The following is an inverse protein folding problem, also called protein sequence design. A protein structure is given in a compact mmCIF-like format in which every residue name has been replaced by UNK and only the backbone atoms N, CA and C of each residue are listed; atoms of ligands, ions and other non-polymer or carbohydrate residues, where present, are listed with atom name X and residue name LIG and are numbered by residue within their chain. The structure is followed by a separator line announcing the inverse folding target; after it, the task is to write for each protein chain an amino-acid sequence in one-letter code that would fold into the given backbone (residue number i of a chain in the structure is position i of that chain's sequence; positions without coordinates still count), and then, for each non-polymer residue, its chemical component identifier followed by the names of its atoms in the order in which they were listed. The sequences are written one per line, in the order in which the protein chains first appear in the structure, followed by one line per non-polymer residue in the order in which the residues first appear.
data_IF_137219909242
#
_entry.id   IF_137219909242
#
_cell.length_a   1.000
_cell.length_b   1.000
_cell.length_c   1.000
_cell.angle_alpha   90.00
_cell.angle_beta   90.00
_cell.angle_gamma   90.00
#
_symmetry.space_group_name_H-M   'P 1'
#
loop_
_entity.id
_entity.type
_entity.pdbx_description
1 polymer ?
#
# COMPACT_ATOMS: atom_id res chain seq x y z
N UNK A 1 8.99 15.14 -15.07
CA UNK A 1 8.03 14.25 -15.73
C UNK A 1 6.91 13.08 -15.09
N UNK A 2 5.74 13.58 -14.78
CA UNK A 2 4.98 12.54 -14.74
C UNK A 2 5.04 11.54 -15.46
N UNK A 3 5.25 10.06 -14.42
CA UNK A 3 4.65 8.88 -15.78
C UNK A 3 3.29 8.33 -15.05
N UNK A 4 2.60 9.10 -16.50
CA UNK A 4 1.16 8.58 -16.07
C UNK A 4 0.70 7.09 -15.37
N UNK A 5 0.40 6.72 -14.08
CA UNK A 5 0.33 5.64 -13.74
C UNK A 5 -0.94 5.46 -13.76
N UNK A 6 -1.21 4.38 -14.82
CA UNK A 6 -2.53 3.83 -14.68
C UNK A 6 -2.81 2.51 -14.13
N UNK A 7 -3.29 2.54 -12.62
CA UNK A 7 -3.02 1.53 -11.96
C UNK A 7 -4.29 0.47 -12.59
N UNK A 8 -3.95 -0.63 -13.28
CA UNK A 8 -5.01 -1.50 -13.91
C UNK A 8 -6.20 -2.12 -12.40
N UNK A 9 -6.56 -1.24 -11.87
CA UNK A 9 -7.12 -2.05 -11.00
C UNK A 9 -8.98 -2.47 -11.46
N UNK A 10 -9.04 -3.70 -11.81
CA UNK A 10 -10.22 -4.19 -12.51
C UNK A 10 -11.54 -3.90 -11.61
N UNK A 11 -11.61 -2.51 -11.44
CA UNK A 11 -12.72 -2.18 -10.99
C UNK A 11 -13.88 -3.02 -11.65
N UNK A 12 -14.49 -3.28 -11.18
CA UNK A 12 -16.01 -4.11 -12.77
C UNK A 12 -16.43 -2.84 -12.69
N UNK A 13 -16.34 -2.10 -14.18
CA UNK A 13 -16.90 -1.06 -15.04
C UNK A 13 -18.19 -1.19 -14.69
N UNK A 14 -18.87 -0.09 -14.36
CA UNK A 14 -20.59 -0.26 -14.64
C UNK A 14 -20.84 0.00 -15.40
N UNK A 15 -21.53 -0.86 -16.06
CA UNK A 15 -22.33 -0.75 -17.45
C UNK A 15 -22.93 1.02 -17.89
N UNK A 16 -22.19 1.11 -18.56
CA UNK A 16 -22.43 2.37 -19.05
C UNK A 16 -23.31 2.36 -19.68
N UNK A 17 -24.63 2.67 -19.60
CA UNK A 17 -25.49 3.04 -20.84
C UNK A 17 -25.45 4.28 -21.51
N UNK A 18 -25.32 3.34 -23.30
CA UNK A 18 -24.87 5.12 -23.88
C UNK A 18 -25.79 5.79 -23.97
N UNK A 19 -25.52 7.56 -23.70
CA UNK A 19 -26.84 8.09 -23.32
C UNK A 19 -26.46 9.34 -22.32
N UNK A 20 -25.38 9.37 -21.29
CA UNK A 20 -25.40 10.51 -20.43
C UNK A 20 -23.73 10.00 -20.22
N UNK A 21 -23.28 11.23 -21.02
CA UNK A 21 -22.22 11.90 -21.01
C UNK A 21 -21.77 12.87 -19.30
N UNK A 22 -22.16 12.48 -18.15
CA UNK A 22 -22.03 13.20 -16.99
C UNK A 22 -21.09 12.17 -16.36
N UNK A 23 -19.48 12.22 -15.78
CA UNK A 23 -18.52 11.20 -15.25
C UNK A 23 -19.10 11.48 -13.92
N UNK A 24 -19.40 10.15 -13.62
CA UNK A 24 -19.84 9.90 -12.75
C UNK A 24 -19.02 10.04 -11.21
N UNK A 25 -19.08 11.07 -10.40
CA UNK A 25 -17.81 11.12 -9.29
C UNK A 25 -17.61 9.87 -8.80
N UNK A 26 -16.78 9.74 -8.78
CA UNK A 26 -15.38 8.49 -8.20
C UNK A 26 -14.52 9.07 -7.08
N UNK A 27 -14.71 7.98 -5.92
CA UNK A 27 -13.89 8.18 -4.32
C UNK A 27 -12.94 7.82 -4.12
N UNK A 28 -11.97 7.91 -3.80
CA UNK A 28 -10.64 7.56 -3.01
C UNK A 28 -10.72 8.09 -1.37
N UNK A 29 -11.34 7.23 -0.74
CA UNK A 29 -11.59 7.27 0.84
C UNK A 29 -10.10 6.52 1.36
N UNK A 30 -9.65 7.43 2.48
CA UNK A 30 -8.75 7.03 2.93
C UNK A 30 -9.62 6.24 4.37
N UNK A 31 -9.14 5.40 5.22
CA UNK A 31 -9.35 4.23 6.38
C UNK A 31 -9.11 4.71 7.85
N UNK A 32 -8.17 4.74 8.08
CA UNK A 32 -7.71 5.16 8.98
C UNK A 32 -7.76 6.84 9.71
N UNK A 33 -8.23 6.78 10.46
CA UNK A 33 -8.67 8.22 11.26
C UNK A 33 -10.16 9.07 10.57
N UNK A 34 -10.21 8.04 9.10
CA UNK A 34 -11.15 8.57 8.48
C UNK A 34 -13.00 7.88 8.83
N UNK A 35 -12.52 6.05 8.91
CA UNK A 35 -13.58 5.09 9.16
C UNK A 35 -13.72 4.85 10.15
N UNK A 36 -12.95 4.81 10.83
CA UNK A 36 -12.36 4.57 12.16
C UNK A 36 -11.63 5.53 13.08
N UNK A 37 -11.42 6.03 14.56
CA UNK A 37 -10.81 6.12 14.91
C UNK A 37 -10.74 5.35 16.10
N UNK A 38 -9.48 4.72 16.72
CA UNK A 38 -9.31 3.60 18.04
C UNK A 38 -9.58 2.32 17.01
N UNK A 39 -10.90 1.77 18.40
CA UNK A 39 -11.60 0.77 18.15
C UNK A 39 -13.07 1.21 17.87
N UNK A 40 -13.52 2.50 17.30
CA UNK A 40 -15.10 2.66 17.16
C UNK A 40 -14.89 3.42 15.95
N UNK A 41 -15.84 3.26 15.07
CA UNK A 41 -16.32 3.44 13.51
C UNK A 41 -16.67 4.98 14.25
N UNK A 42 -16.18 5.85 13.14
CA UNK A 42 -16.65 7.46 12.76
C UNK A 42 -18.27 7.78 12.47
N UNK A 43 -18.33 8.34 13.44
CA UNK A 43 -20.20 8.68 13.62
C UNK A 43 -20.78 8.76 11.91
N UNK A 44 -21.54 8.16 11.64
CA UNK A 44 -22.50 7.83 10.56
C UNK A 44 -21.52 7.36 9.49
N UNK A 45 -20.70 7.26 9.54
CA UNK A 45 -19.25 6.45 8.48
C UNK A 45 -20.06 5.47 7.76
N UNK A 46 -20.43 4.60 8.52
CA UNK A 46 -21.30 2.91 7.74
C UNK A 46 -22.60 3.79 6.74
N UNK A 47 -23.04 4.20 7.00
CA UNK A 47 -24.26 5.17 6.40
C UNK A 47 -23.80 5.74 5.07
N UNK A 48 -22.32 6.50 5.30
CA UNK A 48 -22.06 7.27 4.17
C UNK A 48 -21.77 6.33 2.89
N UNK A 49 -20.61 5.38 3.14
CA UNK A 49 -20.61 4.25 1.87
C UNK A 49 -21.63 3.34 1.86
N UNK A 50 -22.92 3.45 2.54
CA UNK A 50 -24.24 2.81 1.88
C UNK A 50 -24.56 3.82 1.24
N UNK A 51 -24.77 5.04 1.51
CA UNK A 51 -25.34 6.38 0.44
C UNK A 51 -24.25 6.12 -0.72
N UNK A 52 -23.50 6.10 -0.64
CA UNK A 52 -22.41 6.15 -2.02
C UNK A 52 -22.91 5.24 -3.04
N UNK A 53 -22.95 4.36 -1.92
CA UNK A 53 -23.22 2.56 -3.38
C UNK A 53 -24.70 2.29 -3.71
N UNK A 54 -25.47 3.18 -2.71
CA UNK A 54 -26.86 3.10 -3.51
C UNK A 54 -27.63 4.48 -4.18
N UNK A 55 -26.27 5.20 -4.50
CA UNK A 55 -25.74 6.20 -5.84
C UNK A 55 -25.73 5.52 -6.78
N UNK A 56 -24.90 4.64 -6.57
CA UNK A 56 -23.99 3.74 -7.81
C UNK A 56 -22.78 4.26 -8.05
N UNK A 57 -22.34 5.54 -6.78
CA UNK A 57 -20.99 6.23 -6.90
C UNK A 57 -20.19 5.47 -6.64
N UNK A 58 -18.93 5.05 -7.67
CA UNK A 58 -17.94 4.25 -7.53
C UNK A 58 -17.15 4.42 -5.95
N UNK A 59 -16.22 4.16 -5.03
CA UNK A 59 -15.18 4.54 -4.33
C UNK A 59 -14.47 3.13 -4.14
N UNK A 60 -12.96 3.61 -3.80
CA UNK A 60 -12.58 2.67 -3.43
C UNK A 60 -11.45 2.94 -2.00
N UNK A 61 -11.64 2.61 -1.12
CA UNK A 61 -10.92 2.84 0.06
C UNK A 61 -9.27 2.22 0.05
N UNK A 62 -8.53 3.59 0.78
CA UNK A 62 -7.34 3.38 0.72
C UNK A 62 -6.40 3.83 1.64
N UNK A 63 -5.55 2.74 1.76
CA UNK A 63 -4.83 3.10 2.85
C UNK A 63 -3.17 2.54 2.93
N UNK A 64 -2.51 3.27 3.74
CA UNK A 64 -0.84 2.60 3.94
C UNK A 64 -0.38 1.94 4.83
N UNK A 65 -2.11 1.15 5.18
CA UNK A 65 -1.48 -0.49 6.05
C UNK A 65 -0.70 -1.11 5.27
N UNK A 66 0.23 -2.02 5.86
CA UNK A 66 1.28 -2.80 5.00
C UNK A 66 0.93 -4.19 5.42
N UNK A 67 0.52 -4.07 6.56
CA UNK A 67 0.49 -5.59 7.78
C UNK A 67 -1.15 -5.95 7.66
N UNK A 68 -2.11 -6.20 6.64
CA UNK A 68 -3.32 -6.49 6.66
C UNK A 68 -3.50 -6.40 5.35
N UNK A 69 -4.02 -7.79 5.01
CA UNK A 69 -4.89 -7.89 3.76
C UNK A 69 -5.95 -7.38 3.54
N UNK A 70 -6.31 -6.96 2.42
CA UNK A 70 -7.92 -6.58 1.73
C UNK A 70 -8.81 -7.27 2.69
N UNK A 71 -8.68 -8.82 3.10
CA UNK A 71 -9.90 -9.32 3.65
C UNK A 71 -9.42 -9.23 4.71
N UNK A 72 -8.53 -9.04 5.67
CA UNK A 72 -8.58 -8.80 7.10
C UNK A 72 -8.70 -7.28 7.62
N UNK A 73 -8.51 -6.55 6.23
CA UNK A 73 -9.60 -5.08 6.30
C UNK A 73 -10.74 -5.39 6.39
N UNK A 74 -11.25 -5.55 5.37
CA UNK A 74 -12.92 -5.80 5.33
C UNK A 74 -13.43 -6.63 6.39
N UNK A 75 -13.01 -8.09 7.22
CA UNK A 75 -13.76 -8.35 7.92
C UNK A 75 -13.26 -7.37 9.43
N UNK A 76 -12.01 -6.25 9.59
CA UNK A 76 -12.20 -5.43 10.63
C UNK A 76 -13.31 -4.07 10.59
N UNK A 77 -13.26 -3.86 9.05
CA UNK A 77 -14.29 -2.94 8.77
C UNK A 77 -16.50 -3.29 8.91
N UNK A 78 -16.15 -4.83 8.28
CA UNK A 78 -17.39 -5.48 8.95
C UNK A 78 -17.57 -5.49 10.42
N UNK A 79 -17.17 -5.94 11.75
CA UNK A 79 -16.77 -5.73 12.70
C UNK A 79 -17.59 -4.12 13.52
N UNK A 80 -16.85 -3.23 12.30
CA UNK A 80 -17.39 -1.60 12.97
C UNK A 80 -18.60 -1.34 11.98
N UNK A 81 -19.34 -2.63 11.61
CA UNK A 81 -20.73 -2.16 10.74
C UNK A 81 -20.60 -1.38 9.42
N UNK A 82 -19.55 -1.63 8.68
CA UNK A 82 -19.24 -1.27 7.51
C UNK A 82 -19.22 -2.17 6.74
N UNK A 83 -19.92 -2.31 5.09
CA UNK A 83 -20.52 -3.11 4.32
C UNK A 83 -19.81 -2.97 3.14
N UNK A 84 -18.37 -3.58 3.20
CA UNK A 84 -17.58 -3.04 1.53
C UNK A 84 -17.36 -4.49 1.67
N UNK A 85 -16.40 -5.08 0.41
CA UNK A 85 -15.84 -5.98 0.00
C UNK A 85 -14.16 -5.72 -0.36
N UNK A 86 -13.32 -6.83 -0.54
CA UNK A 86 -11.85 -6.64 -0.86
C UNK A 86 -12.01 -6.14 -1.79
N UNK A 87 -12.04 -6.43 -3.11
CA UNK A 87 -11.88 -5.56 -4.18
C UNK A 87 -12.00 -4.00 -3.76
N UNK A 88 -12.87 -3.80 -3.09
CA UNK A 88 -13.15 -2.03 -2.72
C UNK A 88 -12.00 -1.26 -1.87
N UNK A 89 -11.08 -2.46 -1.15
CA UNK A 89 -9.72 -1.72 -0.43
C UNK A 89 -8.31 -2.02 -1.25
N UNK A 90 -7.88 -0.78 -1.18
CA UNK A 90 -6.26 -0.77 -1.38
C UNK A 90 -5.63 -0.70 -0.52
N UNK A 91 -4.80 -1.76 0.15
CA UNK A 91 -3.32 -1.68 0.84
C UNK A 91 -2.71 -1.24 0.32
N UNK A 92 -1.52 -0.10 0.80
CA UNK A 92 -0.48 -0.01 -0.10
C UNK A 92 0.54 -1.43 -0.43
N UNK A 93 0.85 -2.62 0.56
CA UNK A 93 1.16 -3.42 0.03
C UNK A 93 0.61 -4.37 -1.08
N UNK A 94 -0.59 -4.33 -1.14
CA UNK A 94 -1.60 -4.39 -3.14
C UNK A 94 -0.96 -3.60 -3.96
N UNK A 95 -0.61 -2.48 -3.52
CA UNK A 95 -0.45 -1.36 -4.66
C UNK A 95 0.99 -1.39 -5.03
N UNK A 96 2.13 -1.49 -3.96
CA UNK A 96 3.79 -2.15 -3.94
C UNK A 96 3.88 -3.30 -5.36
N UNK A 97 2.66 -4.38 -4.78
CA UNK A 97 3.18 -5.69 -5.91
C UNK A 97 2.39 -5.62 -7.10
N UNK A 98 1.69 -4.87 -7.41
CA UNK A 98 0.86 -4.46 -8.80
C UNK A 98 1.96 -3.37 -9.51
N UNK A 99 2.52 -2.28 -8.67
CA UNK A 99 3.40 -1.70 -9.48
C UNK A 99 4.89 -2.89 -9.85
N UNK A 100 5.43 -3.41 -8.90
CA UNK A 100 6.25 -4.28 -9.27
C UNK A 100 5.95 -5.23 -10.39
N UNK A 101 5.02 -6.00 -10.65
CA UNK A 101 4.14 -6.82 -11.58
C UNK A 101 4.49 -6.15 -13.02
N UNK A 102 3.56 -4.53 -12.96
CA UNK A 102 3.92 -3.81 -13.73
C UNK A 102 4.95 -3.27 -14.76
N UNK A 103 6.21 -3.15 -13.54
CA UNK A 103 7.19 -2.57 -14.44
C UNK A 103 8.34 -3.61 -14.62
N UNK A 104 8.64 -4.69 -13.77
CA UNK A 104 9.51 -5.56 -13.89
C UNK A 104 8.51 -7.40 -14.37
N UNK A 105 7.48 -7.72 -14.37
CA UNK A 105 6.82 -8.82 -14.40
C UNK A 105 6.86 -9.67 -13.13
N UNK A 106 8.42 -10.22 -13.51
CA UNK A 106 8.88 -11.04 -12.12
C UNK A 106 10.02 -10.48 -11.40
N UNK A 107 9.80 -9.90 -10.06
CA UNK A 107 10.95 -8.75 -10.04
C UNK A 107 11.80 -10.32 -8.67
N UNK A 108 13.07 -9.82 -8.93
CA UNK A 108 13.51 -10.39 -6.95
C UNK A 108 13.88 -8.85 -6.34
N UNK A 109 12.97 -9.42 -5.22
CA UNK A 109 12.55 -8.41 -4.40
C UNK A 109 13.87 -8.85 -3.23
N UNK A 110 14.69 -8.04 -2.51
CA UNK A 110 15.18 -7.69 -1.13
C UNK A 110 14.40 -6.76 -0.56
N UNK A 111 13.85 -7.73 0.64
CA UNK A 111 12.77 -6.97 1.29
C UNK A 111 13.74 -6.63 2.82
N UNK A 112 13.16 -5.18 3.32
CA UNK A 112 12.88 -5.04 4.75
C UNK A 112 11.43 -4.93 5.18
N UNK A 113 10.84 -5.75 5.39
CA UNK A 113 9.47 -5.73 5.90
C UNK A 113 9.21 -7.45 6.78
N UNK A 114 7.54 -7.04 7.22
CA UNK A 114 7.34 -8.22 7.68
C UNK A 114 6.97 -9.94 6.53
N UNK A 115 6.86 -10.80 7.29
CA UNK A 115 6.37 -11.82 6.55
C UNK A 115 4.92 -11.62 5.78
N UNK A 116 4.22 -10.88 5.80
CA UNK A 116 2.57 -10.87 5.10
C UNK A 116 3.14 -9.98 3.96
N UNK A 117 4.23 -9.33 3.59
CA UNK A 117 4.75 -8.44 2.31
C UNK A 117 5.06 -9.15 2.17
N UNK A 118 6.45 -10.82 2.66
CA UNK A 118 6.89 -11.40 2.03
C UNK A 118 5.71 -12.33 1.12
N UNK A 119 4.85 -12.87 1.67
CA UNK A 119 4.10 -13.64 0.89
C UNK A 119 3.11 -12.88 -0.15
N UNK A 120 2.59 -11.83 -0.11
CA UNK A 120 1.70 -10.99 -0.73
C UNK A 120 2.60 -10.99 -2.27
N UNK A 121 3.76 -10.40 -2.42
CA UNK A 121 4.43 -10.35 -3.31
C UNK A 121 5.14 -11.79 -4.22
N UNK A 122 5.23 -12.87 -3.27
CA UNK A 122 5.76 -13.77 -3.77
C UNK A 122 3.83 -14.33 -4.52
N UNK A 123 3.34 -14.13 -3.90
CA UNK A 123 1.96 -14.32 -4.34
C UNK A 123 1.53 -14.07 -5.76
N UNK A 124 2.28 -12.62 -6.00
CA UNK A 124 2.23 -11.83 -7.55
C UNK A 124 3.57 -12.09 -8.14
N UNK A 125 3.70 -13.56 -8.42
CA UNK A 125 5.23 -13.61 -8.96
C UNK A 125 6.33 -13.27 -8.67
N UNK A 126 6.58 -12.95 -7.50
CA UNK A 126 8.54 -12.29 -7.48
C UNK A 126 8.65 -13.20 -6.07
N UNK A 127 10.18 -12.93 -6.21
CA UNK A 127 10.82 -13.84 -5.54
C UNK A 127 11.47 -12.79 -4.44
N UNK A 128 11.42 -13.30 -2.98
CA UNK A 128 11.89 -12.78 -2.23
C UNK A 128 12.69 -13.25 -1.04
N UNK A 129 13.90 -12.38 -1.08
CA UNK A 129 15.08 -12.56 -0.28
C UNK A 129 15.15 -11.76 1.03
N UNK A 130 15.74 -11.57 1.98
CA UNK A 130 16.88 -11.12 2.80
C UNK A 130 17.87 -11.24 3.32
N UNK A 131 18.63 -11.86 2.44
CA UNK A 131 20.07 -11.56 1.79
C UNK A 131 20.60 -11.08 1.42
N UNK A 132 21.95 -11.07 1.26
CA UNK A 132 22.42 -10.09 -0.06
C UNK A 132 22.74 -10.69 -1.00
N UNK A 133 21.77 -10.74 -1.83
CA UNK A 133 21.92 -11.40 -3.59
C UNK A 133 21.76 -10.36 -4.38
N UNK A 134 22.01 -10.79 -5.90
CA UNK A 134 21.24 -9.75 -6.65
C UNK A 134 19.67 -9.66 -6.72
N UNK A 135 19.14 -8.22 -6.46
CA UNK A 135 18.18 -8.25 -6.76
C UNK A 135 17.43 -6.69 -7.78
N UNK A 136 16.33 -7.31 -8.52
CA UNK A 136 15.95 -5.78 -9.26
C UNK A 136 14.92 -4.69 -8.57
N UNK A 137 14.56 -5.30 -7.28
CA UNK A 137 14.23 -3.97 -6.68
C UNK A 137 14.87 -4.29 -5.03
N UNK A 138 14.39 -3.11 -4.23
CA UNK A 138 14.64 -3.12 -2.95
C UNK A 138 13.59 -2.59 -2.03
N UNK A 139 12.58 -3.53 -1.48
CA UNK A 139 11.19 -3.33 -1.34
C UNK A 139 11.32 -2.79 0.49
N UNK A 140 10.89 -1.99 0.77
CA UNK A 140 10.90 -1.39 2.41
C UNK A 140 9.41 -1.08 2.72
N UNK A 141 9.11 -2.36 4.02
CA UNK A 141 7.28 -2.26 4.37
C UNK A 141 7.88 -2.06 5.74
N UNK A 142 6.77 -2.22 6.37
CA UNK A 142 6.96 -2.04 7.99
C UNK A 142 7.71 -3.45 8.44
N UNK A 143 8.74 -2.63 9.39
CA UNK A 143 9.16 -3.88 9.99
C UNK A 143 9.61 -3.17 11.67
N UNK A 144 9.83 -3.86 12.61
CA UNK A 144 9.81 -3.46 13.66
C UNK A 144 11.09 -3.87 14.43
N UNK A 145 12.15 -4.92 13.21
CA UNK A 145 13.49 -5.75 13.40
C UNK A 145 14.03 -4.92 12.62
N UNK A 146 14.00 -3.86 11.65
CA UNK A 146 14.85 -3.29 10.48
C UNK A 146 16.46 -2.81 11.05
N UNK A 147 17.56 -3.45 10.90
CA UNK A 147 18.52 -3.21 11.52
C UNK A 147 19.90 -2.93 10.33
N UNK A 148 20.64 -1.95 10.65
CA UNK A 148 21.88 -1.52 9.84
C UNK A 148 22.56 -2.07 8.73
N UNK A 149 22.30 -3.66 9.13
CA UNK A 149 22.55 -4.79 8.29
C UNK A 149 21.97 -4.67 7.25
N UNK A 150 20.86 -4.48 7.31
CA UNK A 150 19.46 -4.60 6.04
C UNK A 150 20.18 -3.12 5.63
N UNK A 151 20.25 -2.46 6.18
CA UNK A 151 20.17 -1.13 5.55
C UNK A 151 21.54 -0.54 4.52
N UNK A 152 22.36 -1.80 4.88
CA UNK A 152 23.55 -1.64 4.73
C UNK A 152 23.58 -2.61 3.30
N UNK A 153 22.85 -3.22 3.37
CA UNK A 153 22.89 -4.28 2.50
C UNK A 153 21.53 -3.75 0.98
N UNK A 154 20.49 -2.84 1.39
CA UNK A 154 19.37 -2.34 0.66
C UNK A 154 20.92 -1.04 -0.19
N UNK A 155 22.07 -0.29 0.43
CA UNK A 155 22.37 0.77 0.04
C UNK A 155 23.43 -0.02 -1.35
N UNK A 156 23.61 -1.62 -1.05
CA UNK A 156 24.90 -1.99 -2.00
C UNK A 156 23.80 -2.73 -3.04
N UNK A 157 22.70 -2.90 -2.97
CA UNK A 157 22.00 -3.38 -4.13
C UNK A 157 21.41 -1.97 -5.07
N UNK A 158 20.95 -0.80 -4.24
CA UNK A 158 20.56 0.46 -4.74
C UNK A 158 21.96 0.80 -5.67
N UNK A 159 23.29 0.64 -5.77
CA UNK A 159 24.36 1.17 -5.64
C UNK A 159 24.62 0.03 -7.17
N UNK A 160 24.07 -1.27 -7.33
CA UNK A 160 24.17 -2.09 -7.90
C UNK A 160 23.38 -1.65 -8.71
N UNK A 161 22.13 -0.82 -9.30
CA UNK A 161 20.93 -0.44 -9.85
C UNK A 161 19.63 -1.14 -9.58
N UNK A 162 19.63 -2.00 -7.98
CA UNK A 162 18.33 -2.11 -7.59
C UNK A 162 17.59 -0.79 -7.43
N UNK A 163 15.99 -0.70 -7.73
CA UNK A 163 14.97 0.74 -7.79
C UNK A 163 15.03 0.09 -6.00
N UNK A 164 14.51 0.88 -5.75
CA UNK A 164 14.17 1.47 -3.65
C UNK A 164 13.33 1.89 -4.16
N UNK A 165 12.50 0.93 -3.43
CA UNK A 165 10.58 0.85 -3.00
C UNK A 165 10.29 1.26 -1.91
N UNK A 166 9.78 2.19 -1.52
CA UNK A 166 8.80 2.02 -0.05
C UNK A 166 7.22 2.14 0.09
N UNK A 167 6.75 1.54 0.56
CA UNK A 167 5.60 1.42 0.77
C UNK A 167 4.66 2.97 1.51
N UNK A 168 5.51 3.39 2.32
CA UNK A 168 5.00 5.08 2.35
C UNK A 168 6.14 5.67 3.26
N UNK A 169 6.14 6.99 3.26
CA UNK A 169 7.12 7.40 4.34
C UNK A 169 6.02 8.22 5.86
N UNK A 170 5.44 7.32 6.52
CA UNK A 170 5.10 7.90 8.11
C UNK A 170 5.89 7.84 8.67
N UNK A 171 6.14 8.97 9.81
CA UNK A 171 7.41 8.63 10.47
C UNK A 171 6.79 8.21 11.58
N UNK A 172 5.14 7.87 12.72
CA UNK A 172 5.14 6.89 13.23
C UNK A 172 3.72 6.67 12.51
N UNK A 173 3.46 5.29 13.34
CA UNK A 173 1.81 5.28 13.51
C UNK A 173 1.34 4.52 15.10
N UNK A 174 0.06 4.86 14.87
CA UNK A 174 -0.49 3.94 16.31
C UNK A 174 -0.49 2.30 16.43
N UNK A 175 -0.39 2.10 17.37
CA UNK A 175 -0.67 0.65 17.69
C UNK A 175 -0.55 0.76 19.37
N UNK A 176 -2.45 0.60 19.23
CA UNK A 176 -2.99 0.81 20.83
C UNK A 176 -3.06 1.92 21.20
N UNK A 177 -2.54 1.97 22.52
CA UNK A 177 -2.19 3.24 23.33
C UNK A 177 -1.16 3.46 23.12
N UNK A 178 -0.02 3.26 22.56
CA UNK A 178 1.50 3.93 22.38
C UNK A 178 1.70 4.24 20.67
N UNK A 179 2.52 4.99 20.00
CA UNK A 179 2.96 5.47 18.98
C UNK A 179 3.86 4.76 18.92
N UNK A 180 4.12 3.91 17.47
CA UNK A 180 5.70 3.84 17.21
C UNK A 180 6.46 4.56 16.42
N UNK A 181 7.40 3.96 15.53
CA UNK A 181 8.57 4.70 14.96
C UNK A 181 7.83 3.46 13.34
N UNK A 182 7.71 4.68 12.74
CA UNK A 182 6.58 4.16 11.24
C UNK A 182 8.17 3.68 10.08
N UNK A 183 7.74 3.89 9.21
CA UNK A 183 8.49 3.54 7.90
C UNK A 183 9.58 4.58 7.31
N UNK A 184 9.36 5.47 7.51
CA UNK A 184 9.74 7.37 7.00
C UNK A 184 11.61 7.06 7.70
N UNK A 185 11.32 6.81 8.97
CA UNK A 185 12.86 6.93 9.66
C UNK A 185 14.41 5.85 8.89
N UNK A 186 13.26 4.93 8.31
CA UNK A 186 14.32 3.34 7.76
C UNK A 186 14.24 4.18 6.07
N UNK A 187 13.96 4.67 5.08
CA UNK A 187 13.48 5.29 4.43
C UNK A 187 14.43 6.79 4.29
N UNK A 188 14.71 7.27 5.42
CA UNK A 188 15.60 8.66 5.16
C UNK A 188 17.07 8.09 5.70
N UNK A 189 17.07 6.90 6.29
CA UNK A 189 18.28 6.26 6.67
C UNK A 189 19.34 5.99 5.29
N UNK A 190 18.16 5.08 4.43
CA UNK A 190 18.41 4.93 3.03
C UNK A 190 18.91 5.78 2.18
N UNK A 191 17.89 6.77 1.90
CA UNK A 191 18.00 8.24 1.09
C UNK A 191 19.60 9.17 1.57
N UNK A 192 19.98 8.64 2.57
CA UNK A 192 21.35 9.46 3.35
C UNK A 192 22.31 8.96 3.03
N UNK A 193 22.07 7.44 2.44
CA UNK A 193 23.38 6.80 1.54
C UNK A 193 23.48 6.05 0.44
N UNK A 194 22.40 6.68 -0.74
CA UNK A 194 22.36 6.38 -2.12
C UNK A 194 22.38 7.54 -2.54
N UNK A 195 22.77 7.73 -4.07
CA UNK A 195 22.38 8.66 -4.75
C UNK A 195 21.27 8.91 -5.70
N UNK A 196 20.37 7.73 -5.41
CA UNK A 196 19.22 7.80 -6.00
C UNK A 196 17.74 8.11 -4.98
N UNK A 197 16.50 8.35 -5.57
CA UNK A 197 15.78 8.88 -5.25
C UNK A 197 14.78 7.31 -4.98
N UNK A 198 14.32 7.59 -4.24
CA UNK A 198 13.18 6.36 -3.19
C UNK A 198 11.90 6.68 -3.75
N UNK A 199 11.66 6.06 -4.60
CA UNK A 199 9.75 5.19 -5.13
C UNK A 199 9.08 4.93 -4.09
N UNK A 200 7.96 5.93 -3.98
CA UNK A 200 7.51 5.63 -2.80
C UNK A 200 5.76 5.67 -3.56
N UNK A 201 5.08 4.54 -2.85
CA UNK A 201 3.87 4.22 -3.83
C UNK A 201 2.58 4.53 -2.89
N UNK A 202 2.77 4.55 -1.17
CA UNK A 202 1.22 5.05 -0.34
C UNK A 202 0.97 6.45 -0.51
N UNK A 203 0.21 6.73 -0.10
CA UNK A 203 -0.17 8.51 -0.12
C UNK A 203 0.63 9.19 0.65
N UNK A 204 0.98 10.25 0.65
CA UNK A 204 0.65 11.34 -0.39
C UNK A 204 1.11 11.46 -2.06
N UNK A 205 1.47 10.37 -2.29
CA UNK A 205 1.71 10.18 -3.77
C UNK A 205 0.68 9.55 -4.88
#
# INVERSE_FOLDING_TARGET
QYHDFTLDVRLRRPRIHPGRALSTPSFFIDIDGVLYGGSAPVAKGPGVLAYLRGRGFPFLLVTNTSRMSANDIQEKLAGLGYQVNSDEILPVSLAAAEYLTHKFDAARCFLIGDDSLARLLEKHGHTVSRKEESADAVVIGQSLWADFGEIDIARRLALQGAEVIALHRDATWPDGDVTRIGLGPIVAAIESVIDGAVTVIGKPQ
#
